data_IF_472081675807
#
_entry.id   IF_472081675807
#
_cell.length_a   1.000
_cell.length_b   1.000
_cell.length_c   1.000
_cell.angle_alpha   90.00
_cell.angle_beta   90.00
_cell.angle_gamma   90.00
#
_symmetry.space_group_name_H-M   'P 1'
#
loop_
_entity.id
_entity.type
_entity.pdbx_description
1 polymer ?
#
# COMPACT_ATOMS: atom_id res chain seq x y z
N UNK A 1 -21.71 -41.13 29.44
CA UNK A 1 -22.10 -41.68 27.99
C UNK A 1 -20.85 -40.83 27.19
N UNK A 2 -19.70 -41.40 26.43
CA UNK A 2 -19.23 -40.85 25.47
C UNK A 2 -20.05 -40.79 23.90
N UNK A 3 -19.36 -39.79 23.35
CA UNK A 3 -19.56 -40.32 21.61
C UNK A 3 -18.21 -39.67 21.20
N UNK A 4 -17.05 -40.40 20.91
CA UNK A 4 -17.21 -40.81 19.34
C UNK A 4 -16.22 -40.12 18.88
N UNK A 5 -14.91 -40.26 19.11
CA UNK A 5 -13.89 -39.84 18.09
C UNK A 5 -13.79 -40.25 16.63
N UNK A 6 -14.20 -39.88 15.61
CA UNK A 6 -14.70 -39.87 14.57
C UNK A 6 -12.51 -39.14 13.86
N UNK A 7 -11.60 -40.77 14.36
CA UNK A 7 -10.86 -40.14 13.11
C UNK A 7 -11.13 -40.62 11.61
N UNK A 8 -10.94 -39.73 10.95
CA UNK A 8 -10.91 -40.28 9.27
C UNK A 8 -9.13 -40.62 9.01
N UNK A 9 -8.50 -41.75 8.90
CA UNK A 9 -7.73 -42.31 8.55
C UNK A 9 -8.04 -41.94 6.89
N UNK A 10 -7.24 -40.66 6.11
CA UNK A 10 -6.34 -41.10 4.60
C UNK A 10 -5.57 -40.57 4.96
N UNK A 11 -4.80 -41.73 5.49
CA UNK A 11 -3.55 -42.36 5.08
C UNK A 11 -3.29 -42.57 3.13
N UNK A 12 -2.65 -40.99 2.93
CA UNK A 12 -2.80 -40.61 1.67
C UNK A 12 -1.88 -41.05 0.71
N UNK A 13 -2.42 -41.95 -0.78
CA UNK A 13 -1.91 -42.64 -1.30
C UNK A 13 -1.05 -41.71 -2.32
N UNK A 14 -0.42 -40.64 -2.10
CA UNK A 14 -0.06 -39.63 -2.79
C UNK A 14 1.80 -40.17 -3.36
N UNK A 15 2.23 -41.11 -2.25
CA UNK A 15 3.80 -42.05 -2.69
C UNK A 15 3.34 -42.15 -4.04
N UNK A 16 2.46 -42.40 -4.44
CA UNK A 16 2.41 -43.26 -5.75
C UNK A 16 2.09 -42.92 -6.96
N UNK A 17 2.13 -41.24 -7.08
CA UNK A 17 1.93 -40.58 -7.90
C UNK A 17 3.08 -39.08 -7.59
N UNK A 18 4.37 -39.11 -7.77
CA UNK A 18 5.37 -37.87 -7.83
C UNK A 18 4.68 -36.54 -8.10
N UNK A 19 3.09 -36.34 -9.10
CA UNK A 19 2.76 -34.90 -8.83
C UNK A 19 2.69 -34.45 -7.08
N UNK A 20 1.63 -35.05 -7.01
CA UNK A 20 1.08 -35.33 -5.85
C UNK A 20 1.62 -35.18 -5.07
N UNK A 21 2.59 -36.41 -3.99
CA UNK A 21 3.79 -35.85 -3.54
C UNK A 21 4.73 -34.70 -3.80
N UNK A 22 4.81 -34.03 -4.51
CA UNK A 22 5.17 -33.07 -4.78
C UNK A 22 4.23 -31.32 -4.55
N UNK A 23 3.04 -31.63 -4.50
CA UNK A 23 1.69 -30.55 -4.46
C UNK A 23 1.97 -30.63 -2.68
N UNK A 24 1.79 -31.91 -2.21
CA UNK A 24 1.85 -32.17 -0.44
C UNK A 24 3.43 -31.46 -0.22
N UNK A 25 4.71 -31.87 -0.63
CA UNK A 25 5.78 -31.06 0.01
C UNK A 25 5.56 -29.70 -0.17
N UNK A 26 4.80 -29.12 -1.31
CA UNK A 26 4.81 -27.79 -1.39
C UNK A 26 3.94 -27.06 -0.33
N UNK A 27 2.95 -27.65 -0.31
CA UNK A 27 1.83 -27.14 0.84
C UNK A 27 2.72 -27.02 2.19
N UNK A 28 2.98 -28.28 2.32
CA UNK A 28 3.95 -28.36 3.72
C UNK A 28 5.07 -27.14 3.69
N UNK A 29 5.95 -27.45 2.92
CA UNK A 29 6.16 -25.76 2.79
C UNK A 29 6.06 -24.56 3.10
N UNK A 30 5.05 -24.07 2.03
CA UNK A 30 4.57 -23.36 2.01
C UNK A 30 3.87 -22.60 3.25
N UNK A 31 3.08 -23.74 4.35
CA UNK A 31 2.58 -23.46 5.63
C UNK A 31 3.43 -23.51 6.67
N UNK A 32 4.56 -24.24 6.24
CA UNK A 32 5.76 -24.15 7.37
C UNK A 32 6.26 -22.60 7.55
N UNK A 33 6.26 -21.45 6.19
CA UNK A 33 6.58 -20.06 5.73
C UNK A 33 5.86 -19.31 7.14
N UNK A 34 4.12 -20.04 6.37
CA UNK A 34 3.30 -19.24 6.47
C UNK A 34 3.13 -18.89 8.25
N UNK A 35 3.31 -19.97 9.01
CA UNK A 35 3.28 -19.96 10.51
C UNK A 35 4.56 -18.93 11.06
N UNK A 36 5.67 -18.49 10.28
CA UNK A 36 6.41 -17.49 10.90
C UNK A 36 6.39 -16.42 10.21
N UNK A 37 5.67 -15.84 9.60
CA UNK A 37 5.04 -14.92 9.25
C UNK A 37 3.96 -14.16 10.14
N UNK A 38 4.09 -12.49 10.20
CA UNK A 38 3.58 -12.04 11.03
C UNK A 38 1.91 -12.30 10.61
N UNK A 39 0.69 -11.89 11.71
CA UNK A 39 -0.50 -11.87 11.10
C UNK A 39 -0.56 -10.49 10.18
N UNK A 40 -2.11 -10.80 9.11
CA UNK A 40 -1.85 -9.91 8.30
C UNK A 40 -2.77 -8.58 9.71
N UNK A 41 -2.13 -7.53 9.64
CA UNK A 41 -2.78 -6.61 9.91
C UNK A 41 -4.35 -6.15 9.26
N UNK A 42 -5.17 -5.92 10.32
CA UNK A 42 -6.63 -6.14 10.16
C UNK A 42 -6.65 -5.00 9.14
N UNK A 43 -7.37 -4.90 7.83
CA UNK A 43 -7.50 -3.50 6.99
C UNK A 43 -8.17 -2.05 7.22
N UNK A 44 -7.60 -1.00 7.58
CA UNK A 44 -8.22 0.22 8.18
C UNK A 44 -8.91 0.78 6.91
N UNK A 45 -10.11 1.49 7.73
CA UNK A 45 -10.98 2.31 6.96
C UNK A 45 -10.21 3.98 6.79
N UNK A 46 -10.02 4.04 5.64
CA UNK A 46 -9.43 5.02 5.46
C UNK A 46 -10.45 6.41 5.12
N UNK A 47 -10.10 7.85 5.19
CA UNK A 47 -11.16 8.75 4.99
C UNK A 47 -11.00 8.82 3.45
N UNK A 48 -9.97 8.89 3.25
CA UNK A 48 -9.25 9.05 1.60
C UNK A 48 -9.52 7.31 1.36
N UNK A 49 -10.64 6.97 0.43
CA UNK A 49 -10.46 5.18 -0.60
C UNK A 49 -9.94 5.29 -1.93
N UNK A 50 -8.95 6.17 -2.07
CA UNK A 50 -8.07 6.21 -3.51
C UNK A 50 -8.49 6.79 -4.42
N UNK A 51 -8.36 5.61 -5.64
CA UNK A 51 -8.99 6.53 -6.75
C UNK A 51 -10.78 6.14 -7.81
N UNK A 52 -11.35 6.68 -7.83
CA UNK A 52 -12.68 5.96 -8.57
C UNK A 52 -12.34 6.58 -10.21
N UNK A 53 -12.86 5.81 -10.77
CA UNK A 53 -12.75 5.62 -12.47
C UNK A 53 -14.19 6.31 -13.22
N UNK A 54 -15.06 6.70 -12.32
CA UNK A 54 -16.30 7.53 -12.55
C UNK A 54 -17.08 6.02 -13.37
N UNK A 55 -18.43 6.82 -13.51
CA UNK A 55 -19.55 5.77 -13.80
C UNK A 55 -18.75 5.13 -15.23
N UNK A 56 -19.60 3.88 -15.93
CA UNK A 56 -19.41 3.78 -16.94
C UNK A 56 -20.53 2.68 -17.54
N UNK A 57 -21.31 3.07 -18.48
CA UNK A 57 -22.22 1.85 -18.92
C UNK A 57 -22.39 0.89 -19.21
N UNK A 58 -20.73 0.42 -19.85
CA UNK A 58 -20.76 -1.25 -20.27
C UNK A 58 -19.86 -1.73 -19.01
N UNK A 59 -19.18 -2.95 -18.51
CA UNK A 59 -18.28 -3.63 -18.45
C UNK A 59 -16.97 -3.56 -19.17
N UNK A 60 -17.35 -3.56 -20.38
CA UNK A 60 -16.27 -3.68 -21.18
C UNK A 60 -15.56 -2.02 -21.81
N UNK A 61 -15.85 -1.33 -21.04
CA UNK A 61 -15.74 0.55 -21.11
C UNK A 61 -14.04 0.74 -20.38
N UNK A 62 -12.93 0.39 -21.36
CA UNK A 62 -11.87 0.63 -21.01
C UNK A 62 -11.85 1.81 -20.24
N UNK A 63 -11.32 2.12 -18.82
CA UNK A 63 -11.07 2.76 -18.26
C UNK A 63 -8.91 2.87 -17.80
N UNK A 64 -8.97 3.76 -17.98
CA UNK A 64 -7.21 4.46 -17.04
C UNK A 64 -7.16 5.20 -16.17
N UNK A 65 -5.84 4.93 -15.36
CA UNK A 65 -5.17 6.11 -14.39
C UNK A 65 -3.55 5.82 -14.69
N UNK A 66 -3.22 7.20 -15.17
CA UNK A 66 -1.97 7.13 -15.47
C UNK A 66 -1.26 8.35 -13.96
N UNK A 67 -0.09 7.77 -14.03
CA UNK A 67 0.72 8.80 -12.82
C UNK A 67 2.35 9.14 -13.71
N UNK A 68 2.58 10.04 -13.70
CA UNK A 68 3.86 10.85 -14.20
C UNK A 68 4.98 10.96 -12.85
N UNK A 69 5.89 9.89 -12.90
CA UNK A 69 7.08 9.81 -11.60
C UNK A 69 7.66 11.32 -11.67
N UNK A 70 7.81 12.03 -12.95
CA UNK A 70 8.93 13.30 -12.79
C UNK A 70 9.83 13.16 -13.57
N UNK A 71 10.51 12.08 -13.46
CA UNK A 71 11.27 11.63 -14.29
C UNK A 71 11.78 10.24 -14.28
N UNK A 72 12.97 9.60 -14.91
CA UNK A 72 13.01 7.99 -15.25
C UNK A 72 14.07 7.54 -14.09
N UNK A 73 13.27 6.70 -13.85
CA UNK A 73 13.81 5.96 -12.64
C UNK A 73 14.02 3.97 -13.10
N UNK A 74 14.92 3.93 -12.63
CA UNK A 74 15.11 2.30 -12.37
C UNK A 74 14.12 1.35 -11.76
N UNK A 75 13.16 0.81 -12.23
CA UNK A 75 12.05 0.52 -11.09
C UNK A 75 12.44 -0.86 -10.41
N UNK A 76 11.98 -1.11 -9.02
CA UNK A 76 12.07 -1.97 -8.34
C UNK A 76 10.82 -3.44 -8.80
N UNK A 77 9.56 -2.46 -8.05
CA UNK A 77 8.56 -2.86 -7.77
C UNK A 77 7.26 -2.03 -8.23
N UNK A 78 6.05 -2.41 -8.46
CA UNK A 78 4.68 -1.73 -8.84
C UNK A 78 4.01 -2.97 -7.65
N UNK A 79 3.56 -1.86 -6.95
CA UNK A 79 2.15 -2.58 -6.40
C UNK A 79 0.85 -1.56 -6.01
N UNK A 80 -0.17 -2.25 -6.63
CA UNK A 80 -1.49 -2.08 -6.53
C UNK A 80 -2.09 -2.26 -5.54
N UNK A 81 -2.62 -1.13 -4.75
CA UNK A 81 -3.11 -1.67 -3.54
C UNK A 81 -4.81 -1.76 -4.29
N UNK A 82 -5.98 -2.53 -3.70
CA UNK A 82 -7.08 -2.55 -4.20
C UNK A 82 -7.84 -1.34 -3.28
N UNK A 83 -8.93 -0.84 -3.97
CA UNK A 83 -9.35 0.48 -2.48
C UNK A 83 -10.42 -0.02 -1.99
N UNK A 84 -10.55 0.12 -0.82
CA UNK A 84 -11.50 -0.28 0.28
C UNK A 84 -12.39 0.62 0.59
N UNK A 85 -13.95 0.17 0.80
CA UNK A 85 -14.60 1.19 1.31
C UNK A 85 -15.96 0.49 1.99
N UNK A 86 -15.55 0.82 3.36
CA UNK A 86 -16.83 0.29 3.93
C UNK A 86 -15.94 -0.83 4.57
N UNK A 87 -17.08 -2.11 4.39
CA UNK A 87 -16.72 -3.53 4.67
C UNK A 87 -15.39 -3.88 3.71
N UNK A 88 -14.47 -4.82 4.68
CA UNK A 88 -13.43 -5.00 4.51
C UNK A 88 -13.21 -5.89 3.00
N UNK A 89 -13.70 -5.56 2.06
CA UNK A 89 -13.64 -6.26 0.47
C UNK A 89 -13.04 -4.74 -0.72
N UNK A 90 -12.38 -5.31 -1.46
CA UNK A 90 -12.08 -5.01 -2.74
C UNK A 90 -13.02 -4.33 -3.40
N UNK A 91 -13.45 -2.68 -3.07
CA UNK A 91 -14.81 -1.93 -3.50
C UNK A 91 -13.66 -1.97 -4.96
N UNK A 92 -14.70 -2.30 -6.29
CA UNK A 92 -14.56 -1.60 -7.13
C UNK A 92 -13.41 -2.05 -8.29
N UNK A 93 -13.03 -3.17 -7.71
CA UNK A 93 -11.42 -3.83 -8.57
C UNK A 93 -11.64 -4.03 -9.74
N UNK A 94 -10.85 -3.88 -11.03
CA UNK A 94 -11.63 -4.56 -12.19
C UNK A 94 -11.59 -6.02 -12.06
N UNK A 95 -11.82 -6.41 -13.04
CA UNK A 95 -11.85 -7.96 -13.46
C UNK A 95 -10.89 -8.21 -14.20
N UNK A 96 -10.57 -7.41 -15.20
CA UNK A 96 -9.51 -7.77 -16.15
C UNK A 96 -8.89 -6.28 -16.19
N UNK A 97 -7.58 -6.24 -16.50
CA UNK A 97 -6.26 -5.30 -16.61
C UNK A 97 -5.30 -5.48 -16.73
N UNK A 98 -4.42 -4.68 -16.71
CA UNK A 98 -3.25 -4.56 -17.74
C UNK A 98 -2.04 -3.23 -16.72
N UNK A 99 -1.19 -3.66 -16.72
CA UNK A 99 -0.42 -2.64 -16.25
C UNK A 99 1.10 -2.25 -17.06
N UNK A 100 1.40 -0.94 -17.26
CA UNK A 100 2.14 -0.74 -18.59
C UNK A 100 3.13 0.30 -17.78
N UNK A 101 4.62 0.52 -18.27
CA UNK A 101 5.70 1.39 -18.03
C UNK A 101 5.98 2.05 -19.48
N UNK A 102 6.27 3.40 -19.46
CA UNK A 102 6.93 3.53 -20.33
C UNK A 102 7.33 5.08 -19.95
N UNK A 103 8.25 5.57 -20.98
CA UNK A 103 8.89 7.15 -21.10
C UNK A 103 8.01 7.99 -22.06
N UNK A 104 7.26 7.30 -22.62
CA UNK A 104 6.53 8.55 -23.91
C UNK A 104 5.01 8.26 -22.84
N UNK A 105 4.70 9.66 -22.77
CA UNK A 105 3.41 10.05 -21.99
C UNK A 105 2.32 9.74 -22.65
N UNK A 106 1.98 8.98 -23.97
CA UNK A 106 1.02 8.77 -24.79
C UNK A 106 1.11 7.39 -24.71
N UNK A 107 2.22 6.55 -24.18
CA UNK A 107 2.01 4.80 -24.42
C UNK A 107 2.21 4.71 -25.53
N UNK A 108 2.67 5.32 -27.21
CA UNK A 108 2.95 4.58 -27.93
C UNK A 108 3.93 3.51 -27.78
N UNK A 109 4.72 3.63 -27.18
CA UNK A 109 5.71 2.64 -27.06
C UNK A 109 5.49 2.39 -25.11
N UNK A 110 5.57 0.94 -24.86
CA UNK A 110 5.37 0.52 -23.57
C UNK A 110 6.25 -0.89 -23.74
N UNK A 111 6.31 -0.81 -22.07
CA UNK A 111 6.91 -2.40 -21.74
C UNK A 111 5.81 -2.87 -20.77
N UNK A 112 4.66 -4.32 -21.30
CA UNK A 112 4.13 -4.59 -20.01
C UNK A 112 4.61 -5.03 -18.90
N UNK A 113 4.03 -4.55 -17.74
CA UNK A 113 4.62 -5.22 -16.31
C UNK A 113 3.60 -6.36 -15.97
N UNK A 114 2.20 -6.63 -16.49
CA UNK A 114 1.44 -7.59 -15.72
C UNK A 114 0.32 -6.93 -16.63
N UNK A 115 -0.33 -8.20 -17.38
CA UNK A 115 -1.18 -8.44 -17.79
C UNK A 115 -2.31 -9.46 -17.91
N UNK A 116 -3.72 -8.98 -16.59
CA UNK A 116 -4.54 -10.07 -16.30
C UNK A 116 -5.85 -9.57 -17.00
N UNK A 117 -5.56 -9.55 -18.41
CA UNK A 117 -7.15 -9.46 -19.33
C UNK A 117 -7.41 -11.04 -20.24
N UNK A 118 -6.60 -12.22 -19.52
CA UNK A 118 -7.39 -13.34 -19.93
C UNK A 118 -8.26 -14.03 -19.07
N UNK A 119 -8.13 -13.65 -17.30
CA UNK A 119 -9.31 -14.68 -16.99
C UNK A 119 -9.62 -13.60 -15.89
N UNK A 120 -10.88 -14.03 -15.67
CA UNK A 120 -11.37 -12.71 -14.79
C UNK A 120 -10.81 -12.79 -13.02
N UNK A 121 -9.86 -12.61 -12.66
CA UNK A 121 -9.71 -12.12 -11.37
C UNK A 121 -10.84 -12.30 -10.16
N UNK A 122 -10.87 -12.77 -9.21
CA UNK A 122 -11.62 -12.32 -8.37
C UNK A 122 -10.48 -10.88 -7.09
N UNK A 123 -11.89 -10.61 -6.39
CA UNK A 123 -11.70 -9.43 -6.12
C UNK A 123 -10.93 -9.55 -4.47
N UNK A 124 -10.03 -9.10 -4.08
CA UNK A 124 -9.20 -9.32 -2.88
C UNK A 124 -8.85 -8.20 -2.49
N UNK A 125 -8.62 -7.93 -1.27
CA UNK A 125 -7.57 -6.46 -1.01
C UNK A 125 -6.58 -6.76 -0.41
N UNK A 126 -5.95 -7.93 -0.99
CA UNK A 126 -4.32 -8.81 -0.89
C UNK A 126 -3.89 -7.83 -2.18
N UNK A 127 -2.35 -7.05 -1.83
CA UNK A 127 -2.26 -5.43 -2.96
C UNK A 127 -1.68 -6.50 -3.91
N UNK A 128 -1.50 -6.19 -5.67
CA UNK A 128 -0.91 -6.95 -6.37
C UNK A 128 0.45 -6.59 -6.48
N UNK A 129 1.83 -7.46 -6.31
CA UNK A 129 2.97 -7.02 -6.39
C UNK A 129 3.59 -7.10 -8.12
N UNK A 130 4.24 -6.99 -8.75
CA UNK A 130 4.58 -6.64 -9.58
C UNK A 130 6.07 -6.43 -9.79
N UNK A 131 6.97 -7.01 -9.88
CA UNK A 131 8.78 -7.01 -10.38
C UNK A 131 8.84 -6.56 -11.55
N UNK A 132 9.42 -5.59 -11.41
CA UNK A 132 9.60 -4.96 -12.69
C UNK A 132 11.43 -5.28 -13.41
N UNK A 133 12.11 -5.97 -12.62
CA UNK A 133 13.21 -6.22 -13.00
C UNK A 133 14.30 -5.38 -13.64
N UNK A 134 13.94 -3.82 -13.00
CA UNK A 134 14.69 -2.53 -13.33
C UNK A 134 14.36 -2.22 -14.41
N UNK A 135 13.49 -2.18 -15.16
CA UNK A 135 12.61 -1.73 -16.33
C UNK A 135 12.83 0.40 -15.56
N UNK A 136 13.62 0.58 -16.82
CA UNK A 136 13.42 2.26 -16.94
C UNK A 136 12.09 2.70 -17.41
N UNK A 137 11.48 3.72 -16.68
CA UNK A 137 10.31 3.70 -16.94
C UNK A 137 9.91 5.66 -16.32
N UNK A 138 9.42 6.39 -17.00
CA UNK A 138 8.66 7.40 -16.20
C UNK A 138 7.21 7.78 -15.96
N UNK A 139 6.42 6.81 -17.04
CA UNK A 139 5.52 6.62 -16.52
C UNK A 139 4.75 5.13 -15.79
N UNK A 140 3.72 5.10 -15.01
CA UNK A 140 2.90 4.02 -14.81
C UNK A 140 1.49 4.59 -15.55
N UNK A 141 0.94 3.28 -16.35
CA UNK A 141 -0.37 3.50 -16.59
C UNK A 141 -1.48 1.91 -16.55
N UNK A 142 -1.99 2.16 -15.50
CA UNK A 142 -2.82 0.86 -14.95
C UNK A 142 -4.44 1.22 -15.92
N UNK A 143 -4.42 0.16 -16.42
CA UNK A 143 -5.57 -0.26 -17.70
C UNK A 143 -6.91 -1.20 -17.68
N UNK A 144 -8.05 -0.75 -16.77
CA UNK A 144 -8.93 -1.65 -16.66
C UNK A 144 -10.00 -1.86 -18.17
N UNK A 145 -9.89 -3.03 -18.26
CA UNK A 145 -10.61 -3.67 -19.48
C UNK A 145 -11.91 -4.19 -19.30
N UNK A 146 -11.62 -5.04 -18.19
CA UNK A 146 -13.33 -5.35 -17.86
C UNK A 146 -13.35 -4.67 -16.62
N UNK A 147 -14.20 -4.11 -15.96
CA UNK A 147 -14.86 -3.30 -14.78
C UNK A 147 -15.63 -3.50 -14.09
N UNK A 148 -15.50 -3.56 -12.46
CA UNK A 148 -16.21 -4.01 -11.76
C UNK A 148 -18.28 -3.59 -11.66
N UNK A 149 -18.72 -4.61 -11.39
CA UNK A 149 -19.90 -3.71 -11.20
C UNK A 149 -20.25 -3.28 -9.69
N UNK A 150 -20.80 -1.82 -9.68
CA UNK A 150 -20.94 -1.13 -8.50
C UNK A 150 -21.71 -1.86 -7.14
N UNK A 151 -21.29 -2.15 -6.39
CA UNK A 151 -22.08 -2.46 -5.15
C UNK A 151 -23.50 -2.33 -4.91
N UNK A 152 -24.54 -3.21 -5.33
CA UNK A 152 -25.73 -3.30 -5.48
C UNK A 152 -26.41 -2.62 -6.51
N UNK A 153 -25.26 -2.48 -7.61
CA UNK A 153 -25.88 -2.29 -8.91
C UNK A 153 -25.69 -2.95 -9.72
N UNK A 154 -26.31 -2.99 -10.78
CA UNK A 154 -26.32 -4.56 -12.09
C UNK A 154 -25.76 -4.12 -13.28
N UNK A 155 -25.86 -2.65 -13.50
CA UNK A 155 -25.93 -1.61 -15.07
C UNK A 155 -25.17 -0.35 -14.37
N UNK A 156 -24.43 -0.19 -13.47
CA UNK A 156 -23.07 0.78 -13.45
C UNK A 156 -21.77 -0.01 -13.37
N UNK A 157 -20.72 0.87 -14.01
CA UNK A 157 -19.67 -0.37 -13.16
C UNK A 157 -18.68 0.86 -13.47
N UNK A 158 -17.55 0.10 -12.56
CA UNK A 158 -16.17 1.15 -11.88
C UNK A 158 -15.63 0.34 -12.00
N UNK A 159 -14.37 1.81 -12.00
CA UNK A 159 -12.77 0.79 -11.32
C UNK A 159 -12.28 1.48 -10.38
N UNK A 160 -11.44 0.78 -9.04
CA UNK A 160 -11.43 1.86 -8.15
C UNK A 160 -10.12 1.31 -7.67
N UNK A 161 -8.77 1.98 -7.37
CA UNK A 161 -7.66 1.72 -6.39
C UNK A 161 -7.11 2.63 -5.79
N UNK A 162 -7.39 1.79 -4.16
CA UNK A 162 -6.64 2.10 -2.91
C UNK A 162 -5.30 3.18 -3.22
N UNK A 163 -4.45 2.93 -4.10
CA UNK A 163 -3.03 3.68 -3.91
C UNK A 163 -2.12 2.56 -5.12
N UNK A 164 -1.13 3.52 -5.59
CA UNK A 164 -0.12 3.04 -7.07
C UNK A 164 0.85 3.08 -6.22
N UNK A 165 1.66 2.59 -5.41
CA UNK A 165 2.93 2.47 -5.22
C UNK A 165 4.12 1.98 -6.29
N UNK A 166 5.19 2.63 -6.58
CA UNK A 166 6.42 2.40 -7.58
C UNK A 166 7.36 2.69 -6.70
N UNK A 167 8.02 1.71 -6.61
CA UNK A 167 10.06 1.73 -6.01
C UNK A 167 10.68 1.36 -6.42
N UNK A 168 11.62 2.33 -6.54
CA UNK A 168 12.94 2.44 -7.11
C UNK A 168 14.31 3.00 -5.86
N UNK A 169 14.91 1.43 -6.10
CA UNK A 169 16.03 1.63 -4.46
C UNK A 169 15.77 1.85 -3.10
N UNK A 170 14.39 1.08 -3.33
CA UNK A 170 13.56 0.36 -2.18
C UNK A 170 12.60 1.96 -1.28
N UNK A 171 12.90 3.18 -2.20
CA UNK A 171 11.89 4.32 -2.08
C UNK A 171 10.36 4.51 -2.84
N UNK A 172 9.19 4.80 -2.37
CA UNK A 172 8.73 5.18 -2.95
C UNK A 172 8.33 6.58 -4.05
N UNK A 173 9.01 6.44 -5.20
CA UNK A 173 8.90 7.37 -6.26
C UNK A 173 7.23 7.73 -6.83
N UNK A 174 6.71 6.55 -6.55
CA UNK A 174 5.01 7.37 -6.80
C UNK A 174 4.07 8.87 -5.63
N UNK A 175 5.22 8.71 -4.82
CA UNK A 175 4.17 9.45 -3.54
C UNK A 175 4.04 10.87 -4.22
N UNK A 176 2.93 11.50 -3.88
CA UNK A 176 2.26 12.84 -4.82
C UNK A 176 2.85 13.24 -6.18
N UNK A 177 2.91 12.11 -6.76
CA UNK A 177 2.91 12.00 -8.92
C UNK A 177 1.97 13.01 -8.89
N UNK A 178 2.33 13.31 -10.40
CA UNK A 178 0.77 14.01 -11.39
C UNK A 178 0.41 12.79 -11.64
N UNK A 179 -1.04 12.97 -11.63
CA UNK A 179 -2.09 11.72 -12.25
C UNK A 179 -3.12 12.47 -13.08
N UNK A 180 -3.04 11.62 -14.15
CA UNK A 180 -3.89 11.56 -15.69
C UNK A 180 -4.90 10.95 -15.53
N UNK A 181 -6.20 11.26 -15.14
CA UNK A 181 -7.47 10.11 -15.47
C UNK A 181 -8.47 10.83 -15.82
N UNK A 182 -8.70 10.50 -17.52
CA UNK A 182 -9.96 11.30 -17.68
C UNK A 182 -11.10 11.12 -17.29
N UNK A 183 -11.17 9.93 -16.95
CA UNK A 183 -13.05 9.84 -16.56
C UNK A 183 -12.65 9.59 -15.30
N UNK A 184 -11.90 10.60 -14.17
CA UNK A 184 -12.33 10.56 -13.13
C UNK A 184 -12.96 10.94 -11.80
N UNK A 185 -14.00 10.97 -11.13
CA UNK A 185 -14.72 11.74 -10.01
C UNK A 185 -13.74 11.62 -8.91
N UNK A 186 -14.14 12.64 -8.25
CA UNK A 186 -13.73 13.70 -7.44
C UNK A 186 -14.83 13.89 -6.52
N UNK A 187 -14.82 13.30 -5.16
CA UNK A 187 -16.19 13.71 -4.05
C UNK A 187 -15.01 13.67 -2.87
N UNK A 188 -14.46 14.47 -2.50
CA UNK A 188 -13.90 14.96 -1.45
C UNK A 188 -14.40 14.67 0.45
N UNK A 189 -13.99 14.00 0.88
CA UNK A 189 -12.46 13.86 0.59
C UNK A 189 -12.21 12.16 0.61
N UNK A 190 -13.51 11.79 0.12
CA UNK A 190 -13.23 10.43 0.17
C UNK A 190 -12.41 9.75 -1.31
N UNK A 191 -12.89 10.13 -2.56
CA UNK A 191 -12.09 10.02 -4.13
C UNK A 191 -12.09 11.24 -4.31
N UNK A 192 -10.70 10.92 -5.07
CA UNK A 192 -9.62 12.27 -6.20
C UNK A 192 -8.51 11.26 -6.44
N UNK A 193 -8.61 11.49 -7.94
CA UNK A 193 -7.21 11.12 -8.49
C UNK A 193 -5.59 11.56 -7.89
N UNK A 194 -5.55 12.13 -7.69
CA UNK A 194 -4.63 12.32 -5.89
C UNK A 194 -4.54 11.51 -4.87
N UNK A 195 -5.80 11.24 -4.69
CA UNK A 195 -5.46 9.65 -3.22
C UNK A 195 -4.62 8.35 -3.78
N UNK A 196 -4.35 8.47 -5.33
CA UNK A 196 -4.21 7.01 -5.66
C UNK A 196 -3.19 7.22 -5.32
N UNK A 197 -2.16 8.32 -4.94
CA UNK A 197 -0.56 8.08 -4.82
C UNK A 197 -0.19 9.28 -3.64
N UNK A 198 -1.16 9.09 -2.84
CA UNK A 198 -0.88 10.17 -1.46
C UNK A 198 -0.44 9.56 -0.29
N UNK A 199 -0.77 7.86 -0.07
CA UNK A 199 0.29 7.43 0.77
C UNK A 199 -0.56 6.73 2.13
N UNK A 200 -2.15 7.47 1.94
CA UNK A 200 -2.93 6.97 2.31
C UNK A 200 -4.12 5.28 2.11
N UNK A 201 -3.36 4.29 2.27
CA UNK A 201 -3.80 2.76 2.31
C UNK A 201 -4.13 2.09 3.35
N UNK A 202 -5.29 0.64 3.38
CA UNK A 202 -5.47 -0.10 3.96
C UNK A 202 -4.49 -1.43 4.08
N UNK A 203 -3.23 -1.26 3.91
CA UNK A 203 -2.55 -2.60 4.61
C UNK A 203 -1.90 -2.50 5.75
N UNK A 204 -1.89 -1.44 6.43
CA UNK A 204 -1.36 -1.16 7.83
C UNK A 204 -0.12 -1.15 8.03
N UNK A 205 0.90 -1.19 9.21
CA UNK A 205 1.47 -0.65 9.02
C UNK A 205 2.52 -1.86 8.49
N UNK A 206 3.75 -2.06 8.66
CA UNK A 206 4.92 -2.58 8.28
C UNK A 206 5.46 -3.50 9.13
N UNK A 207 4.68 -4.45 9.04
CA UNK A 207 4.90 -5.95 10.26
C UNK A 207 6.22 -6.83 10.23
N UNK A 208 7.02 -7.19 10.81
CA UNK A 208 8.62 -7.94 10.97
C UNK A 208 7.66 -8.71 12.20
N UNK A 209 8.56 -10.31 11.89
CA UNK A 209 7.72 -11.04 12.66
C UNK A 209 9.20 -10.96 13.97
N UNK A 210 8.93 -10.38 14.90
CA UNK A 210 10.34 -10.61 15.90
C UNK A 210 9.45 -10.62 17.30
N UNK A 211 9.95 -11.07 18.37
CA UNK A 211 9.62 -11.35 19.66
C UNK A 211 9.59 -9.64 20.50
N UNK A 212 9.95 -9.15 19.71
CA UNK A 212 10.21 -7.52 20.67
C UNK A 212 8.81 -7.31 20.55
N UNK A 213 7.82 -6.95 21.51
CA UNK A 213 6.71 -6.57 22.05
C UNK A 213 6.60 -5.57 21.99
N UNK A 214 6.84 -4.19 21.33
CA UNK A 214 7.58 -2.71 21.77
C UNK A 214 6.19 -1.94 20.84
N UNK A 215 5.93 -0.98 21.79
CA UNK A 215 4.42 -0.01 21.20
C UNK A 215 4.99 1.14 20.21
N UNK A 216 6.58 0.91 20.03
CA UNK A 216 7.05 2.31 19.97
C UNK A 216 7.65 3.27 20.27
N UNK A 217 7.58 4.40 20.10
CA UNK A 217 7.92 5.42 21.16
C UNK A 217 6.84 6.33 21.24
N UNK A 218 6.28 6.40 22.57
CA UNK A 218 5.13 7.80 22.99
C UNK A 218 5.91 8.89 24.28
N UNK A 219 5.69 9.95 23.78
CA UNK A 219 6.09 10.91 24.52
C UNK A 219 5.59 10.92 26.23
N UNK A 220 6.18 11.43 27.13
CA UNK A 220 5.70 12.19 28.54
C UNK A 220 4.49 12.51 28.42
N UNK A 221 3.25 11.99 29.27
CA UNK A 221 1.73 13.01 29.18
C UNK A 221 1.91 14.01 29.54
N UNK A 222 1.48 14.88 29.09
CA UNK A 222 0.86 16.15 29.26
C UNK A 222 -0.75 16.68 29.14
N UNK A 223 -0.27 17.67 29.86
CA UNK A 223 -2.07 18.32 30.68
C UNK A 223 -2.66 19.21 29.50
N UNK A 224 -1.84 19.87 28.29
CA UNK A 224 -1.99 20.47 27.80
C UNK A 224 -1.44 19.80 26.52
N UNK A 225 -2.15 20.09 25.02
CA UNK A 225 -1.79 20.03 23.86
C UNK A 225 -0.75 20.96 23.08
N UNK A 226 -0.42 22.21 23.59
CA UNK A 226 0.62 23.11 23.15
C UNK A 226 1.69 23.02 23.80
N UNK A 227 1.98 21.82 24.45
CA UNK A 227 3.14 21.48 25.50
C UNK A 227 4.26 20.77 24.13
N UNK A 228 5.49 21.15 23.82
CA UNK A 228 5.96 20.83 22.80
C UNK A 228 7.24 19.56 23.34
N UNK A 229 6.97 18.84 22.19
CA UNK A 229 7.66 17.12 22.71
C UNK A 229 8.11 17.11 21.71
N UNK A 230 9.71 16.39 21.93
CA UNK A 230 10.89 15.81 20.32
C UNK A 230 11.41 14.55 20.78
N UNK A 231 12.25 14.08 19.72
CA UNK A 231 12.22 13.21 20.06
C UNK A 231 13.83 13.02 19.69
N UNK A 232 14.73 12.83 19.74
CA UNK A 232 16.19 12.27 18.48
C UNK A 232 16.77 11.31 18.35
N UNK A 233 16.92 10.92 17.18
CA UNK A 233 18.01 10.09 16.78
C UNK A 233 19.27 10.74 16.56
N UNK A 234 20.58 10.01 17.54
CA UNK A 234 22.23 9.86 16.79
C UNK A 234 22.22 9.18 16.25
N UNK A 235 22.83 9.30 14.88
CA UNK A 235 23.40 8.16 14.38
C UNK A 235 24.94 7.84 14.84
N UNK A 236 25.17 9.11 15.33
CA UNK A 236 26.84 8.72 15.18
C UNK A 236 27.69 9.47 14.81
N UNK A 237 27.62 9.35 13.45
CA UNK A 237 28.17 9.95 12.34
C UNK A 237 27.29 10.65 11.23
N UNK A 238 27.92 11.90 10.56
CA UNK A 238 27.13 12.20 9.39
C UNK A 238 26.82 10.55 8.31
N UNK A 239 25.99 10.70 7.94
CA UNK A 239 25.18 9.86 6.65
C UNK A 239 24.39 10.59 5.31
N UNK A 240 24.97 9.59 4.47
CA UNK A 240 23.57 9.98 3.01
C UNK A 240 22.51 9.45 3.78
N UNK A 241 21.56 10.26 3.82
CA UNK A 241 19.98 9.99 4.28
C UNK A 241 18.97 10.25 2.70
N UNK A 242 18.76 8.95 2.84
CA UNK A 242 17.55 9.44 1.13
C UNK A 242 16.47 9.56 1.61
N UNK A 243 15.65 9.04 2.70
CA UNK A 243 14.48 9.69 3.38
C UNK A 243 14.12 9.18 4.69
N UNK A 244 13.43 9.44 4.88
CA UNK A 244 12.90 9.45 6.47
C UNK A 244 11.80 9.38 6.61
N UNK A 245 11.40 8.52 7.46
CA UNK A 245 9.93 8.03 7.91
C UNK A 245 9.15 7.44 8.82
N UNK A 246 8.56 8.39 9.17
CA UNK A 246 7.53 7.95 10.77
C UNK A 246 7.00 7.34 10.75
N UNK A 247 6.94 6.07 11.57
CA UNK A 247 5.88 5.34 11.28
C UNK A 247 4.89 5.60 12.40
N UNK A 248 3.61 5.13 12.61
CA UNK A 248 2.35 5.30 13.72
C UNK A 248 3.02 4.45 14.73
N UNK A 249 2.84 4.73 16.04
CA UNK A 249 2.69 3.79 17.30
C UNK A 249 1.20 3.27 16.62
N UNK A 250 1.38 1.64 17.34
CA UNK A 250 0.14 1.09 16.85
C UNK A 250 0.49 -0.22 18.85
N UNK A 251 0.07 0.55 19.35
CA UNK A 251 0.60 -0.21 21.04
C UNK A 251 -0.58 -1.62 21.01
N UNK A 252 -0.04 -2.45 21.52
CA UNK A 252 -1.05 -3.65 21.26
C UNK A 252 -1.61 -4.06 22.59
N UNK A 253 -1.48 -3.67 23.78
CA UNK A 253 -2.02 -3.75 24.84
C UNK A 253 -2.95 -2.21 25.37
N UNK A 254 -3.32 -1.54 24.32
CA UNK A 254 -4.33 -0.60 23.91
C UNK A 254 -5.64 -0.71 23.34
N UNK A 255 -6.58 -0.10 23.75
CA UNK A 255 -7.95 -0.08 22.48
C UNK A 255 -7.36 0.15 20.94
N UNK A 256 -7.88 -0.29 20.02
CA UNK A 256 -7.06 -0.41 18.93
C UNK A 256 -7.38 1.39 18.06
N UNK A 257 -6.51 1.83 18.04
CA UNK A 257 -6.06 3.17 17.59
C UNK A 257 -5.06 3.23 16.64
N UNK A 258 -5.77 3.67 15.40
CA UNK A 258 -5.20 3.72 14.28
C UNK A 258 -4.18 5.16 14.05
N UNK A 259 -2.63 5.06 13.57
CA UNK A 259 -2.46 6.52 14.37
C UNK A 259 -2.04 6.91 15.63
N UNK A 260 -1.75 6.09 16.50
CA UNK A 260 -2.05 6.31 18.21
C UNK A 260 -0.88 7.50 18.56
N UNK A 261 -1.54 8.52 18.53
CA UNK A 261 -0.45 9.63 19.27
C UNK A 261 0.09 10.12 18.10
N UNK A 262 -0.08 10.09 16.49
CA UNK A 262 0.84 10.71 15.74
C UNK A 262 0.18 12.14 15.61
N UNK A 263 1.38 12.89 15.71
CA UNK A 263 1.44 14.37 15.89
C UNK A 263 0.41 15.13 14.86
N UNK A 264 -0.52 15.81 15.38
CA UNK A 264 -1.20 17.04 14.36
C UNK A 264 -0.08 18.37 13.85
N UNK A 265 0.94 18.53 14.46
CA UNK A 265 1.24 19.90 14.39
C UNK A 265 2.96 19.12 14.60
N UNK A 266 4.04 18.97 13.52
CA UNK A 266 5.24 18.50 14.03
C UNK A 266 5.94 19.67 12.57
N UNK A 267 7.57 19.38 13.06
CA UNK A 267 8.64 19.77 12.28
C UNK A 267 9.49 18.48 11.90
N UNK A 268 10.18 17.94 11.13
CA UNK A 268 11.22 17.10 11.18
C UNK A 268 12.62 17.58 10.86
N UNK A 269 13.73 18.05 11.47
CA UNK A 269 14.66 18.35 11.42
C UNK A 269 16.07 17.40 10.87
N UNK A 270 17.01 17.61 10.64
CA UNK A 270 18.07 17.13 10.51
C UNK A 270 19.33 18.32 10.44
N UNK A 271 20.18 17.58 11.73
CA UNK A 271 21.12 18.93 11.83
C UNK A 271 20.96 20.01 11.84
N UNK A 272 19.61 20.18 12.99
CA UNK A 272 18.78 21.90 13.09
C UNK A 272 18.59 22.35 11.96
N UNK A 273 18.40 21.75 10.50
CA UNK A 273 18.06 22.13 9.44
C UNK A 273 16.48 21.54 9.44
N UNK A 274 15.44 22.26 9.12
CA UNK A 274 14.27 21.66 8.25
C UNK A 274 13.57 21.10 7.28
N UNK A 275 13.62 19.85 7.70
CA UNK A 275 13.25 19.03 6.32
C UNK A 275 11.59 18.90 6.32
N UNK A 276 10.85 19.28 7.12
CA UNK A 276 9.23 19.35 7.00
C UNK A 276 8.53 20.21 8.01
N UNK A 277 7.89 20.91 7.80
CA UNK A 277 6.92 21.56 9.02
C UNK A 277 5.58 21.85 8.70
N UNK A 278 4.79 21.01 9.49
CA UNK A 278 3.27 21.63 9.63
C UNK A 278 2.96 22.18 10.95
N UNK A 279 3.96 23.21 11.53
CA UNK A 279 3.55 23.83 12.52
C UNK A 279 2.32 24.32 12.77
N UNK A 280 2.19 24.90 11.32
CA UNK A 280 0.54 25.85 11.01
C UNK A 280 -0.96 25.63 10.89
N UNK A 281 -0.29 24.15 10.70
CA UNK A 281 -1.77 23.39 10.06
C UNK A 281 -1.72 22.22 10.81
N UNK A 282 -3.09 21.85 11.00
CA UNK A 282 -3.01 20.18 11.48
C UNK A 282 -2.84 19.38 10.43
N UNK A 283 -2.08 17.85 10.53
CA UNK A 283 -1.33 17.24 9.38
C UNK A 283 -2.15 15.89 9.50
N UNK A 284 -3.03 15.85 8.02
CA UNK A 284 -4.25 14.57 8.62
C UNK A 284 -3.52 13.07 9.13
N UNK A 285 -4.50 12.76 10.15
CA UNK A 285 -3.85 11.35 10.98
C UNK A 285 -3.33 10.25 9.60
N UNK A 286 -2.16 9.56 9.51
CA UNK A 286 -2.04 8.67 8.87
C UNK A 286 -2.84 7.31 8.85
N UNK A 287 -3.39 7.23 9.84
CA UNK A 287 -3.33 5.72 10.05
C UNK A 287 -2.51 5.42 10.56
N UNK A 288 -2.55 4.03 10.08
CA UNK A 288 -1.37 2.51 9.72
C UNK A 288 -0.45 3.29 8.86
N UNK A 289 -0.51 3.74 8.17
CA UNK A 289 0.09 4.34 6.57
C UNK A 289 1.66 5.08 7.58
N UNK A 290 3.26 4.60 6.90
CA UNK A 290 4.49 5.30 7.23
C UNK A 290 4.34 7.04 6.52
N UNK A 291 4.57 7.80 7.43
CA UNK A 291 4.41 9.32 6.22
C UNK A 291 5.93 9.44 6.23
N UNK A 292 6.71 9.56 4.84
CA UNK A 292 7.69 9.25 3.94
C UNK A 292 7.93 10.87 3.80
N UNK A 293 9.22 11.02 4.12
CA UNK A 293 10.15 12.79 3.75
C UNK A 293 11.24 12.29 3.08
N UNK A 294 10.94 12.31 1.26
CA UNK A 294 12.40 12.15 0.73
C UNK A 294 13.37 13.07 1.11
N UNK A 295 14.24 12.79 0.85
CA UNK A 295 15.46 13.58 1.44
C UNK A 295 16.80 13.61 0.57
N UNK A 296 16.70 13.96 -0.88
CA UNK A 296 17.65 13.63 -1.83
C UNK A 296 18.96 14.60 -1.88
N UNK A 297 19.90 14.41 -1.14
CA UNK A 297 21.19 14.84 -0.92
C UNK A 297 21.53 15.14 0.53
N UNK A 298 20.36 14.72 1.28
CA UNK A 298 20.84 15.34 2.98
C UNK A 298 21.96 14.16 3.27
N UNK A 299 23.08 14.99 3.93
CA UNK A 299 23.86 14.67 4.94
C UNK A 299 23.92 14.93 6.40
N UNK A 300 23.49 13.91 7.46
CA UNK A 300 23.18 14.50 8.50
C UNK A 300 23.57 13.01 9.56
N UNK A 301 24.05 13.78 10.74
CA UNK A 301 24.37 12.99 12.03
C UNK A 301 22.82 12.85 12.86
N UNK A 302 22.00 13.71 12.68
CA UNK A 302 20.89 13.59 13.58
C UNK A 302 19.25 14.36 13.13
N UNK A 303 18.60 13.65 13.44
CA UNK A 303 17.37 13.74 13.02
C UNK A 303 16.80 14.05 14.18
N UNK A 304 15.58 14.95 14.06
CA UNK A 304 14.77 15.30 15.15
C UNK A 304 13.84 15.42 14.86
#
# INVERSE_FOLDING_TARGET
MKPALLIFASISWTWLNPQLSSLDHREHELNAKLSKLPALPAPQPQEHAGFHSGLAPHADSVRWVQIDLGAEYPLDRVVIIPAMLGVAEAYGFPKRFRIDASNDPLFAESDTLLDQNVLDVRPSLAPWHVATKGIKARHIRFTATQLAAQPHQTKRFIFCLGELLVFSQGRNVALHAQVLAPNSVETLPTWSPRHLVDGAYALGLPVHPDEINGNGWHSGISNTSQTTKWVQADLGAPHAIQEIRLIPAHPRDYPERFGFGFPRRFKVEADGKTIFDSTTADFTNPGDTPVAFPTPGLHAQTLR
#
